data_IF_183326113299
#
_entry.id   IF_183326113299
#
_cell.length_a   1.000
_cell.length_b   1.000
_cell.length_c   1.000
_cell.angle_alpha   90.00
_cell.angle_beta   90.00
_cell.angle_gamma   90.00
#
_symmetry.space_group_name_H-M   'P 1'
#
loop_
_entity.id
_entity.type
_entity.pdbx_description
1 polymer ?
#
# COMPACT_ATOMS: atom_id res chain seq x y z
N UNK A 1 -10.98 36.43 34.88
CA UNK A 1 -11.64 34.94 35.09
C UNK A 1 -13.10 34.89 36.47
N UNK A 2 -14.08 34.66 35.89
CA UNK A 2 -15.34 34.39 36.71
C UNK A 2 -15.81 33.03 37.56
N UNK A 3 -15.55 32.98 39.03
CA UNK A 3 -15.74 32.26 40.28
C UNK A 3 -16.59 31.19 39.04
N UNK A 4 -17.58 31.15 38.51
CA UNK A 4 -18.40 30.31 38.03
C UNK A 4 -18.26 29.77 36.86
N UNK A 5 -17.20 30.15 36.39
CA UNK A 5 -16.62 28.95 34.70
C UNK A 5 -15.84 28.11 35.65
N UNK A 6 -15.11 28.43 36.86
CA UNK A 6 -14.63 27.53 37.86
C UNK A 6 -15.46 26.26 38.37
N UNK A 7 -15.88 26.63 39.05
CA UNK A 7 -17.41 26.03 39.51
C UNK A 7 -17.44 24.96 38.39
N UNK A 8 -18.27 25.23 37.11
CA UNK A 8 -18.97 24.50 36.22
C UNK A 8 -17.83 23.60 35.68
N UNK A 9 -16.38 23.80 35.36
CA UNK A 9 -15.25 22.99 35.29
C UNK A 9 -14.79 21.84 36.51
N UNK A 10 -15.19 22.29 37.94
CA UNK A 10 -14.94 21.20 38.29
C UNK A 10 -16.06 20.31 38.77
N UNK A 11 -16.81 21.10 38.33
CA UNK A 11 -18.36 19.71 38.22
C UNK A 11 -18.30 18.43 37.23
N UNK A 12 -17.82 19.39 35.90
CA UNK A 12 -17.55 18.30 34.85
C UNK A 12 -16.39 17.47 34.97
N UNK A 13 -15.13 18.07 35.98
CA UNK A 13 -14.16 16.96 36.15
C UNK A 13 -14.70 16.31 37.20
N UNK A 14 -15.80 16.02 38.17
CA UNK A 14 -16.31 15.62 38.96
C UNK A 14 -17.52 14.30 38.55
N UNK A 15 -17.89 14.68 37.17
CA UNK A 15 -19.10 14.10 37.07
C UNK A 15 -18.97 13.23 35.72
N UNK A 16 -17.12 12.97 35.52
CA UNK A 16 -17.07 12.26 34.18
C UNK A 16 -17.10 11.20 34.84
N UNK A 17 -17.73 9.96 34.00
CA UNK A 17 -17.24 8.52 34.40
C UNK A 17 -16.01 7.96 34.28
N UNK A 18 -15.52 7.52 36.11
CA UNK A 18 -14.28 6.97 35.72
C UNK A 18 -14.13 6.16 33.84
N UNK A 19 -13.42 6.83 33.24
CA UNK A 19 -13.34 6.33 32.17
C UNK A 19 -11.77 5.26 32.19
N UNK A 20 -11.98 4.38 31.83
CA UNK A 20 -10.91 3.09 32.36
C UNK A 20 -9.84 4.14 32.02
N UNK A 21 -8.53 3.99 32.96
CA UNK A 21 -7.70 4.78 33.39
C UNK A 21 -6.58 4.36 31.68
N UNK A 22 -6.66 4.63 30.97
CA UNK A 22 -6.00 4.45 29.37
C UNK A 22 -4.61 4.46 29.99
N UNK A 23 -4.01 2.88 29.63
CA UNK A 23 -2.94 2.30 29.97
C UNK A 23 -1.66 3.24 28.58
N UNK A 24 -1.55 4.94 28.92
CA UNK A 24 -0.37 6.10 28.78
C UNK A 24 0.25 4.99 28.16
N UNK A 25 1.34 4.12 28.89
CA UNK A 25 2.62 3.36 28.58
C UNK A 25 2.81 2.30 27.56
N UNK A 26 1.32 2.19 27.26
CA UNK A 26 0.92 0.95 26.84
C UNK A 26 0.75 1.37 24.95
N UNK A 27 0.23 2.85 24.87
CA UNK A 27 -0.26 3.31 23.89
C UNK A 27 1.00 4.05 23.85
N UNK A 28 1.91 4.92 24.29
CA UNK A 28 3.10 4.86 24.05
C UNK A 28 4.23 4.40 23.88
N UNK A 29 4.29 3.26 24.02
CA UNK A 29 5.05 2.25 23.29
C UNK A 29 4.71 1.16 21.95
N UNK A 30 3.37 0.62 21.65
CA UNK A 30 2.52 1.01 20.68
C UNK A 30 2.93 2.17 19.52
N UNK A 31 2.75 3.25 19.84
CA UNK A 31 2.93 4.20 18.82
C UNK A 31 4.52 4.37 18.26
N UNK A 32 5.32 3.89 19.42
CA UNK A 32 6.75 4.12 18.85
C UNK A 32 7.29 2.86 18.31
N UNK A 33 6.75 1.61 18.02
CA UNK A 33 6.76 0.27 17.53
C UNK A 33 6.05 0.59 16.46
N UNK A 34 5.29 1.38 16.01
CA UNK A 34 4.51 1.69 14.53
C UNK A 34 5.31 2.79 13.86
N UNK A 35 6.03 3.61 14.50
CA UNK A 35 6.98 4.57 13.68
C UNK A 35 7.60 3.74 13.46
N UNK A 36 9.01 2.84 13.85
CA UNK A 36 9.43 2.54 13.71
C UNK A 36 9.76 0.97 12.27
N UNK A 37 8.46 0.69 12.34
CA UNK A 37 8.13 0.03 11.68
C UNK A 37 7.63 0.24 10.40
N UNK A 38 7.08 1.79 10.54
CA UNK A 38 7.05 2.78 8.78
C UNK A 38 8.24 3.24 8.37
N UNK A 39 9.12 3.18 9.39
CA UNK A 39 10.22 3.82 9.15
C UNK A 39 11.12 3.09 8.50
N UNK A 40 11.19 1.91 8.93
CA UNK A 40 11.58 0.22 7.94
C UNK A 40 11.14 0.37 7.03
N UNK A 41 9.88 0.12 6.77
CA UNK A 41 9.07 -0.30 5.11
C UNK A 41 9.43 1.07 4.50
N UNK A 42 9.28 1.66 4.77
CA UNK A 42 9.99 3.21 3.93
C UNK A 42 11.47 2.91 3.36
N UNK A 43 12.36 2.86 3.96
CA UNK A 43 13.48 2.45 3.88
C UNK A 43 13.97 1.06 2.99
N UNK A 44 12.53 0.01 3.22
CA UNK A 44 12.93 -1.17 2.59
C UNK A 44 12.48 -1.19 1.25
N UNK A 45 11.66 -0.39 1.34
CA UNK A 45 11.03 0.20 -0.25
C UNK A 45 11.68 0.86 -1.05
N UNK A 46 12.44 1.98 -0.65
CA UNK A 46 13.37 2.62 -1.18
C UNK A 46 14.38 1.67 -1.94
N UNK A 47 15.00 0.81 -0.74
CA UNK A 47 16.20 0.34 -1.41
C UNK A 47 15.65 -0.63 -2.83
N UNK A 48 14.80 -1.10 -2.60
CA UNK A 48 13.69 -1.82 -3.58
C UNK A 48 13.71 -1.40 -4.78
N UNK A 49 13.03 0.13 -4.96
CA UNK A 49 12.87 0.93 -6.18
C UNK A 49 14.04 1.64 -6.63
N UNK A 50 15.21 1.44 -5.95
CA UNK A 50 16.64 1.74 -5.98
C UNK A 50 17.34 0.33 -7.07
N UNK A 51 17.09 -0.83 -6.39
CA UNK A 51 17.73 -1.78 -6.54
C UNK A 51 17.38 -2.46 -8.21
N UNK A 52 15.97 -2.35 -8.21
CA UNK A 52 15.10 -2.94 -9.17
C UNK A 52 15.04 -1.55 -10.46
N UNK A 53 15.00 -0.64 -10.28
CA UNK A 53 15.69 0.58 -11.28
C UNK A 53 17.17 0.51 -12.00
N UNK A 54 17.90 0.22 -10.80
CA UNK A 54 19.65 -0.26 -11.32
C UNK A 54 19.62 -1.77 -12.49
N UNK A 55 18.83 -2.38 -11.96
CA UNK A 55 18.52 -3.73 -12.89
C UNK A 55 18.00 -3.57 -14.41
N UNK A 56 17.07 -2.72 -14.17
CA UNK A 56 16.31 -2.22 -15.84
C UNK A 56 17.30 -1.14 -16.32
N UNK A 57 17.96 -0.11 -16.16
CA UNK A 57 19.39 0.22 -16.27
C UNK A 57 19.99 -0.72 -17.54
N UNK A 58 20.44 -1.80 -16.38
CA UNK A 58 21.41 -2.41 -16.69
C UNK A 58 20.90 -3.57 -17.95
N UNK A 59 19.66 -4.06 -17.89
CA UNK A 59 19.26 -4.67 -18.70
C UNK A 59 18.84 -3.66 -20.33
N UNK A 60 18.82 -2.56 -20.31
CA UNK A 60 18.57 -1.70 -21.33
C UNK A 60 20.17 -1.48 -22.04
N UNK A 61 21.11 -1.91 -21.32
CA UNK A 61 22.37 -1.57 -21.94
C UNK A 61 22.86 -2.74 -22.52
N UNK A 62 22.40 -3.92 -22.09
CA UNK A 62 22.60 -5.28 -22.81
C UNK A 62 21.09 -5.27 -23.38
N UNK A 63 21.45 -5.84 -25.07
CA UNK A 63 21.07 -6.36 -25.78
C UNK A 63 20.09 -8.17 -25.45
N UNK A 64 19.10 -7.31 -24.69
CA UNK A 64 18.57 -8.52 -24.16
C UNK A 64 17.12 -8.70 -24.39
N UNK A 65 16.86 -9.72 -24.22
CA UNK A 65 15.29 -10.33 -24.49
C UNK A 65 14.03 -9.18 -24.26
N UNK A 66 13.64 -9.19 -25.57
CA UNK A 66 12.32 -8.15 -25.23
C UNK A 66 11.64 -8.58 -24.45
N UNK A 67 10.76 -9.99 -24.04
CA UNK A 67 10.56 -10.18 -22.77
C UNK A 67 10.95 -9.86 -21.61
N UNK A 68 12.23 -9.95 -21.14
CA UNK A 68 13.34 -9.49 -20.22
C UNK A 68 13.00 -8.17 -19.85
N UNK A 69 13.11 -7.37 -21.24
CA UNK A 69 13.27 -5.93 -20.31
C UNK A 69 11.36 -5.49 -20.35
N UNK A 70 10.60 -5.73 -20.80
CA UNK A 70 9.20 -5.45 -20.67
C UNK A 70 9.15 -5.97 -19.08
N UNK A 71 9.10 -7.24 -18.36
CA UNK A 71 9.17 -7.62 -17.30
C UNK A 71 9.97 -6.77 -16.52
N UNK A 72 10.86 -6.32 -16.79
CA UNK A 72 11.61 -4.85 -15.68
C UNK A 72 11.04 -4.12 -15.65
N UNK A 73 10.84 -3.23 -16.49
CA UNK A 73 10.07 -2.06 -17.14
C UNK A 73 8.48 -1.85 -16.30
N UNK A 74 7.84 -3.18 -16.32
CA UNK A 74 6.85 -3.59 -15.70
C UNK A 74 6.87 -3.10 -14.09
N UNK A 75 7.85 -4.19 -13.61
CA UNK A 75 8.36 -4.39 -12.28
C UNK A 75 8.80 -2.81 -11.78
N UNK A 76 9.71 -1.93 -12.47
CA UNK A 76 10.19 -0.75 -12.11
C UNK A 76 9.18 0.39 -12.01
N UNK A 77 8.67 0.31 -13.34
CA UNK A 77 7.47 1.43 -13.08
C UNK A 77 6.42 0.93 -12.27
N UNK A 78 5.81 -0.34 -12.10
CA UNK A 78 4.99 -0.49 -11.21
C UNK A 78 5.54 -0.22 -9.55
N UNK A 79 6.63 -0.91 -9.27
CA UNK A 79 7.19 -0.44 -7.95
C UNK A 79 7.49 0.89 -7.83
N UNK A 80 7.53 2.06 -8.20
CA UNK A 80 8.02 3.46 -8.38
C UNK A 80 6.39 3.74 -8.39
N UNK A 81 5.30 3.09 -8.74
CA UNK A 81 4.28 4.08 -8.42
C UNK A 81 3.59 3.89 -7.34
N UNK A 82 3.71 2.20 -6.77
CA UNK A 82 3.33 1.71 -5.85
C UNK A 82 3.79 2.15 -4.57
N UNK A 83 5.06 2.11 -4.52
CA UNK A 83 6.26 3.23 -3.68
C UNK A 83 5.76 4.81 -3.41
N UNK A 84 5.27 5.30 -4.48
CA UNK A 84 4.85 7.16 -4.39
C UNK A 84 3.77 6.78 -3.58
N UNK A 85 2.87 6.30 -4.05
CA UNK A 85 1.34 5.80 -3.43
C UNK A 85 1.39 5.57 -1.82
N UNK A 86 2.53 4.63 -1.66
CA UNK A 86 2.65 4.08 -0.31
C UNK A 86 2.90 5.29 0.63
N UNK A 87 4.13 5.90 0.19
CA UNK A 87 4.82 6.98 0.91
C UNK A 87 4.32 8.09 1.25
N UNK A 88 3.40 8.62 0.30
CA UNK A 88 1.99 9.79 0.21
C UNK A 88 1.36 9.59 1.51
N UNK A 89 0.50 8.23 1.36
CA UNK A 89 0.24 7.34 2.73
C UNK A 89 0.80 8.12 4.02
N UNK A 90 1.93 6.77 4.17
CA UNK A 90 3.04 7.10 5.40
C UNK A 90 2.91 8.59 5.61
N UNK A 91 3.43 9.98 4.66
CA UNK A 91 3.76 10.91 4.95
C UNK A 91 2.22 11.67 5.54
N UNK A 92 1.33 11.22 5.37
CA UNK A 92 -0.04 11.75 5.82
C UNK A 92 -0.27 11.23 7.12
N UNK A 93 0.03 9.81 7.74
CA UNK A 93 -0.32 9.02 8.96
C UNK A 93 0.63 9.80 9.84
N UNK A 94 1.94 10.43 9.41
CA UNK A 94 3.01 10.72 9.99
C UNK A 94 2.76 12.29 10.46
N UNK A 95 1.87 13.05 9.67
CA UNK A 95 1.24 14.41 9.97
C UNK A 95 0.35 14.51 11.09
N UNK A 96 -0.20 12.92 10.70
CA UNK A 96 -1.57 13.05 11.61
C UNK A 96 -1.15 12.57 13.31
N UNK A 97 -0.39 11.61 13.02
CA UNK A 97 0.41 10.99 14.41
C UNK A 97 1.18 12.28 15.42
N UNK A 98 1.53 13.11 14.54
CA UNK A 98 2.41 14.14 15.55
C UNK A 98 1.00 15.45 16.02
N UNK A 99 0.20 16.03 15.07
CA UNK A 99 -0.04 16.89 15.41
C UNK A 99 -1.77 17.13 15.96
N UNK A 100 -2.56 15.78 16.16
CA UNK A 100 -4.25 16.26 16.66
C UNK A 100 -4.18 14.79 17.52
N UNK A 101 -5.49 15.11 18.08
CA UNK A 101 -6.07 14.57 19.34
C UNK A 101 -6.87 13.41 19.10
N UNK A 102 -7.14 11.95 19.27
CA UNK A 102 -8.03 11.49 18.77
C UNK A 102 -9.04 11.23 18.14
N UNK A 103 -9.73 11.91 18.61
CA UNK A 103 -11.47 12.29 17.86
C UNK A 103 -11.12 12.98 16.95
N UNK A 104 -10.13 13.78 16.29
CA UNK A 104 -10.29 14.47 14.87
C UNK A 104 -9.23 13.12 14.37
N UNK A 105 -9.01 12.47 14.54
CA UNK A 105 -8.49 11.70 13.74
C UNK A 105 -9.08 10.29 13.20
N UNK A 106 -10.08 9.89 13.51
CA UNK A 106 -11.08 9.20 12.60
C UNK A 106 -11.32 9.48 11.11
N UNK A 107 -12.13 10.60 11.05
CA UNK A 107 -12.20 11.04 9.27
C UNK A 107 -10.80 11.52 8.86
N UNK A 108 -9.75 11.19 9.27
CA UNK A 108 -8.43 10.78 8.78
C UNK A 108 -8.26 9.43 8.65
N UNK A 109 -8.37 8.77 9.21
CA UNK A 109 -8.37 7.33 9.15
C UNK A 109 -8.89 6.94 8.06
N UNK A 110 -10.35 7.15 7.92
CA UNK A 110 -11.32 7.34 6.86
C UNK A 110 -10.58 7.33 5.44
N UNK A 111 -9.88 8.45 5.35
CA UNK A 111 -9.44 8.98 4.35
C UNK A 111 -8.00 7.86 4.01
N UNK A 112 -7.30 7.29 4.41
CA UNK A 112 -6.33 6.46 4.77
C UNK A 112 -6.88 4.98 3.81
N UNK A 113 -7.51 4.85 4.57
CA UNK A 113 -8.35 3.53 4.15
C UNK A 113 -9.00 3.83 2.96
N UNK A 114 -9.49 4.90 2.76
CA UNK A 114 -9.81 5.33 1.29
C UNK A 114 -8.60 4.96 0.31
N UNK A 115 -7.29 5.65 0.52
CA UNK A 115 -6.44 6.09 -0.08
C UNK A 115 -5.46 4.08 -0.62
N UNK A 116 -5.98 3.36 0.62
CA UNK A 116 -5.63 2.10 0.35
C UNK A 116 -6.62 1.08 -0.49
N UNK A 117 -7.86 1.53 -0.62
CA UNK A 117 -8.60 0.89 -1.30
C UNK A 117 -8.37 1.04 -2.52
N UNK A 118 -8.10 2.02 -2.98
CA UNK A 118 -7.70 3.11 -4.00
C UNK A 118 -6.45 2.47 -4.73
N UNK A 119 -5.23 1.80 -3.70
CA UNK A 119 -4.37 1.58 -4.38
C UNK A 119 -4.19 0.07 -4.33
N UNK A 120 -5.10 -0.70 -4.12
CA UNK A 120 -5.39 -1.79 -4.13
C UNK A 120 -5.92 -2.38 -5.27
N UNK A 121 -7.03 -1.24 -5.89
CA UNK A 121 -7.73 -1.31 -6.49
C UNK A 121 -6.86 -0.80 -8.04
N UNK A 122 -6.00 -0.26 -7.56
CA UNK A 122 -4.73 -0.21 -8.74
C UNK A 122 -3.90 -0.79 -9.38
N UNK A 123 -3.68 -1.53 -8.01
CA UNK A 123 -2.62 -2.44 -8.31
C UNK A 123 -3.53 -4.10 -9.01
N UNK A 124 -4.75 -3.99 -8.62
CA UNK A 124 -5.50 -4.97 -9.11
C UNK A 124 -5.22 -5.04 -10.55
N UNK A 125 -6.13 -3.77 -11.24
CA UNK A 125 -6.07 -2.79 -12.56
C UNK A 125 -4.81 -3.06 -13.18
N UNK A 126 -4.17 -2.54 -12.67
CA UNK A 126 -2.53 -2.86 -13.71
C UNK A 126 -2.30 -4.05 -13.78
N UNK A 127 -2.44 -4.92 -12.71
CA UNK A 127 -1.77 -6.75 -12.92
C UNK A 127 -2.53 -7.40 -13.72
N UNK A 128 -4.13 -6.26 -14.16
CA UNK A 128 -4.67 -7.47 -14.61
C UNK A 128 -4.44 -7.09 -16.54
N UNK A 129 -3.74 -5.42 -16.70
CA UNK A 129 -3.45 -5.11 -18.00
C UNK A 129 -2.15 -5.41 -18.32
N UNK A 130 -1.50 -5.83 -17.52
CA UNK A 130 -0.30 -6.45 -17.88
C UNK A 130 -0.21 -7.91 -18.03
N UNK A 131 -1.20 -8.58 -17.29
CA UNK A 131 -1.69 -10.12 -17.58
C UNK A 131 -2.27 -10.22 -19.25
N UNK A 132 -3.45 -9.24 -19.90
CA UNK A 132 -3.33 -9.15 -20.76
C UNK A 132 -2.74 -8.36 -21.99
N UNK A 133 -1.76 -7.79 -21.84
CA UNK A 133 -0.60 -7.52 -22.72
C UNK A 133 0.51 -8.78 -23.05
N UNK A 134 0.52 -9.42 -21.94
CA UNK A 134 1.40 -10.80 -22.03
C UNK A 134 0.46 -11.88 -22.62
N UNK A 135 -0.62 -12.01 -22.55
CA UNK A 135 -1.30 -12.76 -23.52
C UNK A 135 -1.68 -12.32 -24.76
N UNK A 136 -1.04 -11.28 -24.87
CA UNK A 136 -1.52 -10.80 -26.61
C UNK A 136 0.12 -10.94 -27.24
N UNK A 137 0.98 -11.06 -26.51
CA UNK A 137 2.17 -10.92 -26.92
C UNK A 137 2.52 -12.54 -27.40
N UNK A 138 2.15 -13.28 -26.71
CA UNK A 138 1.95 -14.94 -26.71
C UNK A 138 0.76 -15.29 -27.36
N UNK A 139 0.10 -14.58 -27.95
CA UNK A 139 -0.86 -14.90 -28.96
C UNK A 139 -0.25 -14.20 -30.20
N UNK A 140 0.75 -13.26 -30.27
CA UNK A 140 1.19 -12.89 -32.32
C UNK A 140 1.96 -13.97 -32.09
N UNK A 141 3.09 -13.95 -30.59
CA UNK A 141 4.23 -14.67 -31.05
C UNK A 141 3.53 -16.15 -31.96
N UNK A 142 2.83 -16.80 -31.27
CA UNK A 142 2.22 -17.93 -31.67
C UNK A 142 1.54 -17.71 -32.86
N UNK A 143 0.17 -17.13 -33.46
CA UNK A 143 -0.06 -16.52 -34.93
C UNK A 143 1.31 -16.18 -35.40
N UNK A 144 2.15 -15.78 -35.20
CA UNK A 144 3.43 -15.40 -36.46
C UNK A 144 4.31 -16.55 -36.56
N UNK A 145 4.55 -17.81 -35.97
CA UNK A 145 5.57 -19.16 -35.87
C UNK A 145 4.95 -19.79 -35.86
N UNK A 146 3.55 -20.13 -35.21
CA UNK A 146 2.91 -21.45 -35.40
C UNK A 146 3.10 -21.66 -34.36
N UNK A 147 4.00 -21.50 -33.31
CA UNK A 147 4.52 -22.53 -32.09
C UNK A 147 4.66 -21.46 -30.86
N UNK A 148 4.78 -21.61 -29.80
CA UNK A 148 4.96 -20.99 -28.41
C UNK A 148 6.36 -21.09 -28.67
N UNK A 149 7.02 -19.70 -28.31
CA UNK A 149 8.38 -19.88 -28.85
C UNK A 149 8.99 -19.43 -27.43
N UNK A 150 8.44 -18.47 -26.24
CA UNK A 150 8.51 -18.90 -24.96
C UNK A 150 9.06 -20.27 -24.44
N UNK A 151 9.91 -19.92 -23.30
CA UNK A 151 9.77 -21.21 -22.04
C UNK A 151 8.53 -22.01 -21.66
N UNK A 152 7.98 -22.75 -21.94
CA UNK A 152 6.78 -22.62 -21.44
C UNK A 152 6.60 -22.81 -19.96
N UNK A 153 7.79 -23.28 -18.89
CA UNK A 153 7.51 -23.21 -17.96
C UNK A 153 7.97 -21.91 -17.06
N UNK A 154 8.65 -21.10 -17.39
CA UNK A 154 8.72 -19.57 -16.96
C UNK A 154 7.23 -18.86 -17.95
N UNK A 155 6.53 -19.28 -18.53
CA UNK A 155 5.39 -18.86 -18.90
C UNK A 155 4.36 -19.03 -18.06
N UNK A 156 4.41 -20.42 -17.89
CA UNK A 156 3.24 -21.22 -16.55
C UNK A 156 3.76 -20.50 -15.14
N UNK A 157 4.75 -19.99 -15.07
CA UNK A 157 5.44 -19.99 -13.35
C UNK A 157 4.55 -17.84 -13.72
N UNK A 158 5.07 -17.35 -14.51
CA UNK A 158 4.46 -15.84 -15.00
C UNK A 158 3.17 -16.11 -14.87
N UNK A 159 2.65 -16.75 -15.03
CA UNK A 159 0.82 -16.27 -15.51
C UNK A 159 0.66 -16.96 -13.92
N UNK A 160 0.68 -17.68 -13.32
CA UNK A 160 0.77 -18.42 -11.91
C UNK A 160 0.97 -17.39 -10.63
N UNK A 161 2.15 -16.81 -10.79
CA UNK A 161 2.72 -15.47 -10.05
C UNK A 161 1.38 -14.18 -9.96
N UNK A 162 1.29 -13.78 -11.57
CA UNK A 162 0.30 -13.02 -11.73
C UNK A 162 -1.33 -13.31 -11.17
N UNK A 163 -1.59 -14.47 -10.93
CA UNK A 163 -3.13 -14.93 -10.42
C UNK A 163 -3.01 -14.79 -8.88
N UNK A 164 -1.47 -15.33 -8.63
CA UNK A 164 -1.33 -15.41 -6.87
C UNK A 164 -1.92 -13.81 -6.51
N UNK A 165 -1.24 -12.67 -7.23
CA UNK A 165 -1.11 -11.49 -7.13
C UNK A 165 -2.42 -10.26 -7.23
N UNK A 166 -3.40 -10.36 -8.67
CA UNK A 166 -4.52 -10.47 -8.14
C UNK A 166 -5.27 -11.17 -7.43
N UNK A 167 -5.50 -11.80 -6.45
CA UNK A 167 -6.37 -12.45 -5.69
C UNK A 167 -6.23 -12.04 -4.34
N UNK A 168 -4.49 -11.63 -4.37
CA UNK A 168 -4.12 -11.02 -3.20
C UNK A 168 -4.42 -9.78 -2.83
N UNK A 169 -4.41 -8.85 -4.01
CA UNK A 169 -5.01 -7.58 -4.37
C UNK A 169 -6.27 -7.94 -3.94
N UNK A 170 -7.00 -8.33 -4.93
CA UNK A 170 -8.42 -8.44 -4.38
C UNK A 170 -8.88 -8.58 -3.09
N UNK A 171 -7.84 -9.61 -2.26
CA UNK A 171 -8.37 -10.28 -0.50
C UNK A 171 -8.26 -8.45 -0.07
N UNK A 172 -6.97 -8.37 0.22
CA UNK A 172 -6.71 -6.98 0.38
C UNK A 172 -7.90 -6.13 0.57
N UNK A 173 -8.24 -5.52 -0.80
CA UNK A 173 -9.31 -4.41 -1.31
C UNK A 173 -10.07 -4.81 -0.53
N UNK A 174 -10.82 -6.26 -0.31
CA UNK A 174 -12.19 -6.58 0.41
C UNK A 174 -11.81 -6.33 1.68
N UNK A 175 -10.71 -6.45 2.63
CA UNK A 175 -10.48 -6.53 3.74
C UNK A 175 -10.79 -4.72 4.17
N UNK A 176 -9.72 -4.22 3.49
CA UNK A 176 -9.83 -2.26 3.24
C UNK A 176 -11.51 -1.61 3.44
N UNK A 177 -12.30 -2.26 2.55
CA UNK A 177 -13.32 -1.97 2.28
C UNK A 177 -14.50 -2.83 3.71
N UNK A 178 -14.33 -3.95 3.98
CA UNK A 178 -14.95 -3.78 5.48
C UNK A 178 -14.69 -3.09 6.42
N UNK A 179 -13.29 -2.93 6.63
CA UNK A 179 -12.63 -2.32 7.87
C UNK A 179 -13.44 -0.66 7.36
N UNK A 180 -13.88 0.09 6.39
CA UNK A 180 -14.19 1.41 6.31
C UNK A 180 -15.55 1.46 6.28
N UNK A 181 -16.27 0.21 6.41
CA UNK A 181 -17.80 0.35 6.38
C UNK A 181 -18.12 -0.21 8.04
N UNK A 182 -17.15 -0.50 8.91
CA UNK A 182 -17.65 -0.63 10.13
C UNK A 182 -16.76 0.86 11.06
N UNK A 183 -16.17 1.45 10.00
CA UNK A 183 -15.27 3.28 10.84
C UNK A 183 -16.15 3.70 10.28
N UNK A 184 -17.66 3.72 9.47
CA UNK A 184 -18.44 4.71 8.88
C UNK A 184 -19.78 4.79 9.56
N UNK A 185 -20.04 3.28 10.10
CA UNK A 185 -21.28 3.55 10.99
C UNK A 185 -20.91 3.63 12.13
#
# INVERSE_FOLDING_TARGET
MKKDELSGLSELWQSAPEQPAVELDKLKRRHKKQFWLMTFNVITETILVIAVGYLFITQLRADTDLMQSIWLGFAFFWSSVTYLLLNRSRLHSFRLLRNKTLTESIPEHISLIKQEILRWQLSWTATLIFTLVLALLVGVDYLATGTITVDIPRLLLAVFTLLLALLFFRHKKRTAEIILKRLSE
#
